data_IF_708707343815
#
_entry.id   IF_708707343815
#
_cell.length_a   1.000
_cell.length_b   1.000
_cell.length_c   1.000
_cell.angle_alpha   90.00
_cell.angle_beta   90.00
_cell.angle_gamma   90.00
#
_symmetry.space_group_name_H-M   'P 1'
#
loop_
_entity.id
_entity.type
_entity.pdbx_description
1 polymer ?
#
# COMPACT_ATOMS: atom_id res chain seq x y z
N UNK A 1 -10.14 -19.19 -14.92
CA UNK A 1 -11.11 -18.78 -13.16
C UNK A 1 -11.25 -17.30 -13.57
N UNK A 2 -12.87 -17.14 -13.02
CA UNK A 2 -13.59 -15.98 -13.19
C UNK A 2 -12.63 -14.71 -12.20
N UNK A 3 -12.02 -13.48 -13.27
CA UNK A 3 -11.37 -12.49 -12.15
C UNK A 3 -12.23 -12.03 -11.38
N UNK A 4 -12.09 -12.02 -10.05
CA UNK A 4 -12.69 -11.54 -8.69
C UNK A 4 -13.17 -10.18 -9.33
N UNK A 5 -14.41 -10.09 -8.97
CA UNK A 5 -15.18 -8.52 -9.50
C UNK A 5 -14.73 -7.57 -7.93
N UNK A 6 -13.83 -6.62 -7.80
CA UNK A 6 -13.55 -5.63 -7.34
C UNK A 6 -14.42 -4.51 -7.12
N UNK A 7 -15.07 -4.04 -6.01
CA UNK A 7 -15.38 -2.77 -6.52
C UNK A 7 -14.68 -2.06 -5.61
N UNK A 8 -13.76 -2.12 -4.42
CA UNK A 8 -13.50 -1.47 -3.95
C UNK A 8 -11.88 -1.91 -3.35
N UNK A 9 -10.97 -1.38 -3.65
CA UNK A 9 -9.42 -1.63 -3.14
C UNK A 9 -8.58 -0.48 -2.50
N UNK A 10 -8.07 -1.27 -1.90
CA UNK A 10 -6.80 -0.31 -0.56
C UNK A 10 -5.32 -0.93 -1.65
N UNK A 11 -4.86 0.23 -2.01
CA UNK A 11 -3.08 0.45 -2.63
C UNK A 11 -2.58 0.94 -2.01
N UNK A 12 -1.78 -0.62 -1.27
CA UNK A 12 -0.40 0.14 -0.81
C UNK A 12 1.09 -0.21 -1.36
N UNK A 13 1.51 1.23 -1.16
CA UNK A 13 2.92 1.32 -1.70
C UNK A 13 3.99 1.08 -0.81
N UNK A 14 5.09 0.95 -1.22
CA UNK A 14 6.68 0.85 -0.83
C UNK A 14 6.65 2.49 -1.22
N UNK A 15 7.45 2.86 -0.05
CA UNK A 15 8.15 4.34 0.00
C UNK A 15 9.00 3.98 -1.27
N UNK A 16 9.70 3.47 -1.14
CA UNK A 16 10.95 3.00 -2.64
C UNK A 16 10.53 2.88 -3.83
N UNK A 17 9.17 2.95 -3.69
CA UNK A 17 8.67 2.74 -4.82
C UNK A 17 8.94 4.22 -5.69
N UNK A 18 8.50 5.37 -4.74
CA UNK A 18 8.67 6.72 -5.14
C UNK A 18 9.59 7.14 -5.68
N UNK A 19 10.93 6.75 -4.79
CA UNK A 19 12.10 7.25 -5.43
C UNK A 19 12.45 6.95 -7.16
N UNK A 20 11.88 6.52 -7.91
CA UNK A 20 12.25 5.60 -9.08
C UNK A 20 13.62 5.10 -9.74
N UNK A 21 14.38 6.07 -9.83
CA UNK A 21 15.60 5.34 -9.67
C UNK A 21 17.27 5.39 -9.08
N UNK A 22 16.60 6.32 -8.11
CA UNK A 22 17.51 6.96 -7.07
C UNK A 22 16.83 6.19 -5.91
N UNK A 23 18.36 6.28 -4.65
CA UNK A 23 18.46 5.96 -3.76
C UNK A 23 17.65 6.59 -2.38
N UNK A 24 17.01 7.75 -2.61
CA UNK A 24 16.30 8.69 -1.68
C UNK A 24 15.24 9.61 -2.54
N UNK A 25 14.07 10.19 -1.60
CA UNK A 25 13.35 11.15 -1.87
C UNK A 25 12.00 10.84 -2.88
N UNK A 26 11.88 11.56 -3.54
CA UNK A 26 10.57 11.34 -4.49
C UNK A 26 10.98 11.71 -5.73
N UNK A 27 10.47 11.27 -6.79
CA UNK A 27 10.30 11.05 -8.32
C UNK A 27 9.32 11.73 -8.46
N UNK A 28 8.88 12.95 -9.06
CA UNK A 28 8.01 13.70 -9.68
C UNK A 28 7.11 11.84 -10.70
N UNK A 29 8.06 11.65 -12.00
CA UNK A 29 8.19 10.88 -12.94
C UNK A 29 7.23 9.85 -12.73
N UNK A 30 7.99 9.25 -11.60
CA UNK A 30 7.22 7.90 -10.81
C UNK A 30 6.06 8.57 -10.45
N UNK A 31 5.79 9.26 -9.48
CA UNK A 31 4.67 9.93 -8.55
C UNK A 31 3.29 10.25 -10.08
N UNK A 32 3.69 10.15 -11.35
CA UNK A 32 2.67 10.78 -12.07
C UNK A 32 2.46 9.52 -13.28
N UNK A 33 3.53 8.05 -13.04
CA UNK A 33 3.20 6.84 -13.69
C UNK A 33 2.11 6.20 -12.97
N UNK A 34 2.75 6.11 -11.39
CA UNK A 34 1.60 5.52 -10.93
C UNK A 34 -0.01 6.10 -10.66
N UNK A 35 0.16 7.33 -10.32
CA UNK A 35 -1.11 8.20 -10.78
C UNK A 35 -2.21 7.79 -11.94
N UNK A 36 -0.93 7.72 -13.24
CA UNK A 36 -1.55 6.80 -14.69
C UNK A 36 -2.39 5.52 -14.23
N UNK A 37 -1.46 5.01 -13.11
CA UNK A 37 -2.31 3.26 -13.36
C UNK A 37 -3.66 3.56 -12.29
N UNK A 38 -3.59 4.33 -11.29
CA UNK A 38 -4.68 4.43 -10.44
C UNK A 38 -5.90 4.95 -11.18
N UNK A 39 -5.59 6.27 -11.85
CA UNK A 39 -6.71 6.62 -12.89
C UNK A 39 -7.12 5.41 -14.11
N UNK A 40 -6.63 4.84 -14.54
CA UNK A 40 -7.04 3.68 -15.65
C UNK A 40 -7.94 2.51 -14.77
N UNK A 41 -7.20 2.33 -13.04
CA UNK A 41 -8.55 0.87 -12.46
C UNK A 41 -9.59 2.14 -11.97
N UNK A 42 -9.39 3.84 -11.69
CA UNK A 42 -10.35 4.22 -11.40
C UNK A 42 -11.38 4.46 -12.29
N UNK A 43 -11.59 4.44 -13.71
CA UNK A 43 -12.06 4.37 -15.10
C UNK A 43 -12.78 3.21 -15.40
N UNK A 44 -12.55 1.99 -14.84
CA UNK A 44 -12.25 0.69 -14.67
C UNK A 44 -13.76 0.52 -13.79
N UNK A 45 -13.91 1.72 -13.46
CA UNK A 45 -14.91 1.73 -12.13
C UNK A 45 -14.65 1.59 -10.70
N UNK A 46 -13.71 1.04 -10.20
CA UNK A 46 -13.26 1.10 -8.90
C UNK A 46 -13.11 2.27 -7.48
N UNK A 47 -13.28 1.94 -6.17
CA UNK A 47 -13.21 2.57 -5.68
C UNK A 47 -12.06 2.80 -5.21
N UNK A 48 -11.16 3.38 -5.20
CA UNK A 48 -9.64 3.02 -4.17
C UNK A 48 -9.61 4.07 -3.08
N UNK A 49 -8.25 3.64 -2.28
CA UNK A 49 -7.77 4.25 -1.02
C UNK A 49 -6.46 3.78 -1.04
N UNK A 50 -5.46 4.62 -0.57
CA UNK A 50 -3.60 4.38 -0.84
C UNK A 50 -3.40 4.57 0.94
N UNK A 51 -2.43 3.88 0.96
CA UNK A 51 -1.45 4.20 1.91
C UNK A 51 0.31 3.98 1.42
N UNK A 52 0.85 5.18 1.14
CA UNK A 52 2.10 5.06 0.81
C UNK A 52 3.20 4.93 2.03
N UNK A 53 4.14 3.94 2.15
CA UNK A 53 4.96 3.94 3.07
C UNK A 53 6.13 5.14 2.97
N UNK A 54 7.27 5.48 4.61
CA UNK A 54 7.81 6.12 4.15
C UNK A 54 9.62 6.11 3.95
N UNK A 55 9.60 4.92 3.48
CA UNK A 55 10.96 4.31 3.59
C UNK A 55 11.75 5.32 2.76
N UNK A 56 11.37 5.82 1.43
CA UNK A 56 12.21 6.45 0.52
C UNK A 56 12.52 7.84 1.23
N UNK A 57 12.10 8.43 2.33
CA UNK A 57 12.45 9.19 2.95
C UNK A 57 13.07 9.44 4.32
N UNK A 58 13.03 8.23 5.13
CA UNK A 58 12.90 7.85 6.34
C UNK A 58 12.66 6.36 6.68
N UNK A 59 13.00 5.97 7.62
CA UNK A 59 12.75 4.44 7.95
C UNK A 59 13.23 4.97 9.84
N UNK A 60 12.06 4.78 10.61
CA UNK A 60 12.30 4.75 11.90
C UNK A 60 13.08 3.04 12.56
N UNK A 61 12.97 1.82 12.08
CA UNK A 61 13.98 0.90 12.46
C UNK A 61 15.59 1.17 12.28
N UNK A 62 15.78 1.96 10.80
CA UNK A 62 17.26 2.75 10.84
C UNK A 62 18.12 3.42 11.73
N UNK A 63 16.35 4.53 12.13
CA UNK A 63 16.77 5.54 12.73
C UNK A 63 17.33 5.16 14.27
N UNK A 64 16.42 4.09 14.62
CA UNK A 64 16.46 3.79 16.21
C UNK A 64 17.99 3.10 15.93
N UNK A 65 18.58 2.04 14.99
CA UNK A 65 19.74 1.95 15.23
C UNK A 65 20.82 2.65 14.92
N UNK A 66 20.79 4.20 14.52
CA UNK A 66 21.30 5.04 14.81
C UNK A 66 21.36 5.94 15.97
N UNK A 67 20.46 5.54 17.02
CA UNK A 67 20.42 6.28 18.56
C UNK A 67 18.97 6.76 18.39
N UNK A 68 18.67 6.84 17.59
CA UNK A 68 17.06 7.97 17.43
C UNK A 68 16.45 6.57 19.01
N UNK A 69 15.49 7.41 19.64
CA UNK A 69 14.64 6.86 20.57
C UNK A 69 13.34 6.21 19.50
N UNK A 70 13.35 4.70 19.41
CA UNK A 70 11.96 4.18 18.63
C UNK A 70 10.93 5.08 18.37
N UNK A 71 10.34 5.38 19.43
CA UNK A 71 8.66 6.18 19.40
C UNK A 71 8.96 7.18 18.26
N UNK A 72 10.25 8.13 18.71
CA UNK A 72 10.39 9.50 17.93
C UNK A 72 10.93 9.07 16.31
N UNK A 73 11.65 8.36 16.16
CA UNK A 73 12.07 7.28 14.97
C UNK A 73 11.04 7.03 13.96
N UNK A 74 9.66 7.02 14.76
CA UNK A 74 9.00 5.99 13.86
C UNK A 74 7.72 7.31 13.74
N UNK A 75 7.66 8.25 14.76
CA UNK A 75 7.00 9.33 14.35
C UNK A 75 7.55 9.91 13.12
N UNK A 76 9.02 10.05 13.00
CA UNK A 76 9.59 10.96 11.65
C UNK A 76 9.20 9.86 10.30
N UNK A 77 9.03 8.49 10.27
CA UNK A 77 8.67 8.01 9.16
C UNK A 77 7.37 8.04 9.22
N UNK A 78 6.31 8.39 10.11
CA UNK A 78 4.94 9.34 9.96
C UNK A 78 4.82 10.22 9.20
N UNK A 79 5.48 10.99 9.62
CA UNK A 79 5.43 12.69 8.85
C UNK A 79 6.31 12.23 7.54
N UNK A 80 6.96 11.30 7.06
CA UNK A 80 7.77 11.08 5.81
C UNK A 80 6.36 10.48 4.74
N UNK A 81 5.77 9.59 5.51
CA UNK A 81 4.37 8.70 4.62
C UNK A 81 3.70 10.64 4.31
N UNK A 82 3.40 11.44 5.05
CA UNK A 82 2.66 12.60 4.90
C UNK A 82 3.14 13.47 3.84
N UNK A 83 4.30 13.49 3.55
CA UNK A 83 4.80 13.89 2.46
C UNK A 83 5.35 13.12 0.99
N UNK A 84 4.85 12.43 1.30
CA UNK A 84 4.36 10.40 0.00
C UNK A 84 2.87 11.23 -0.75
N UNK A 85 2.54 10.92 0.23
CA UNK A 85 0.82 11.18 0.40
C UNK A 85 0.49 12.45 -0.22
N UNK A 86 1.10 13.56 0.25
CA UNK A 86 1.13 15.26 -0.93
C UNK A 86 1.31 14.85 -2.05
N UNK A 87 3.00 14.39 -2.42
CA UNK A 87 3.09 14.32 -3.47
C UNK A 87 2.13 13.46 -4.61
N UNK A 88 1.78 12.24 -4.26
CA UNK A 88 0.88 11.73 -4.58
C UNK A 88 -0.63 12.29 -4.91
N UNK A 89 -1.13 13.20 -4.11
CA UNK A 89 -1.83 13.70 -4.40
C UNK A 89 -1.83 14.95 -5.17
N UNK A 90 -1.01 15.53 -5.79
CA UNK A 90 0.12 16.39 -6.78
C UNK A 90 -0.41 15.40 -8.17
N UNK A 91 0.21 14.24 -7.81
CA UNK A 91 -0.13 13.64 -8.85
C UNK A 91 -1.29 13.47 -9.62
N UNK A 92 -2.07 12.91 -8.64
CA UNK A 92 -3.48 12.34 -9.01
C UNK A 92 -3.98 13.44 -9.61
N UNK A 93 -4.20 14.26 -9.01
CA UNK A 93 -5.08 15.90 -9.25
C UNK A 93 -4.27 16.52 -10.37
N UNK A 94 -2.96 16.33 -11.09
CA UNK A 94 -2.65 16.87 -12.19
C UNK A 94 -3.03 15.82 -13.70
N UNK A 95 -3.29 14.82 -12.90
CA UNK A 95 -3.81 13.67 -13.81
C UNK A 95 -5.20 13.28 -14.13
N UNK A 96 -6.29 14.51 -13.30
CA UNK A 96 -7.27 14.80 -13.06
C UNK A 96 -8.38 14.02 -12.57
N UNK A 97 -7.84 13.26 -11.35
CA UNK A 97 -8.67 12.50 -10.05
C UNK A 97 -8.28 13.13 -9.07
N UNK A 98 -9.75 13.43 -8.66
CA UNK A 98 -10.23 14.29 -7.46
C UNK A 98 -9.15 13.32 -6.35
N UNK A 99 -8.84 14.05 -5.57
CA UNK A 99 -7.80 13.04 -4.51
C UNK A 99 -7.92 13.92 -2.76
N UNK A 100 -8.25 13.51 -1.71
CA UNK A 100 -8.08 13.89 -0.79
C UNK A 100 -6.89 13.12 0.44
N UNK A 101 -6.31 13.43 1.02
CA UNK A 101 -5.41 13.63 2.32
C UNK A 101 -5.64 12.79 3.21
N UNK A 102 -6.20 12.22 4.15
CA UNK A 102 -6.21 12.14 5.48
C UNK A 102 -5.43 11.79 6.63
N UNK A 103 -4.48 12.62 7.68
CA UNK A 103 -3.74 12.13 8.27
C UNK A 103 -4.20 11.48 9.48
N UNK A 104 -3.31 10.31 10.43
CA UNK A 104 -3.88 9.88 11.61
C UNK A 104 -3.19 10.96 12.86
N UNK A 105 -2.27 11.64 12.36
CA UNK A 105 -1.94 12.91 13.15
C UNK A 105 -2.39 13.80 12.37
N UNK A 106 -3.15 14.42 13.68
CA UNK A 106 -3.75 15.85 13.20
C UNK A 106 -2.84 17.03 13.21
N UNK A 107 -3.01 17.36 11.63
CA UNK A 107 -2.45 18.33 11.26
C UNK A 107 -3.15 19.54 9.90
N UNK A 108 -4.33 19.82 10.75
CA UNK A 108 -5.27 20.59 9.57
C UNK A 108 -5.01 21.67 8.70
N UNK A 109 -3.69 22.65 8.83
CA UNK A 109 -3.24 23.34 8.13
C UNK A 109 -2.52 22.60 6.90
N UNK A 110 -2.01 21.43 6.80
CA UNK A 110 -1.73 20.17 5.77
C UNK A 110 -2.41 19.26 4.87
N UNK A 111 -3.45 18.42 5.96
CA UNK A 111 -4.05 17.61 5.10
C UNK A 111 -5.30 17.76 6.36
N UNK A 112 -6.50 16.59 5.91
CA UNK A 112 -7.80 16.55 6.76
C UNK A 112 -7.18 15.69 7.77
N UNK A 113 -7.85 16.10 8.95
CA UNK A 113 -7.71 14.95 10.05
C UNK A 113 -8.74 13.22 9.67
N UNK A 114 -7.89 12.09 9.78
CA UNK A 114 -8.70 11.18 9.46
C UNK A 114 -9.83 11.04 10.52
N UNK A 115 -10.87 10.71 9.75
CA UNK A 115 -12.09 10.29 10.56
C UNK A 115 -12.82 9.51 9.58
N UNK A 116 -13.26 7.90 9.90
CA UNK A 116 -13.51 6.67 9.03
C UNK A 116 -15.14 7.62 8.09
N UNK A 117 -15.86 7.68 8.83
CA UNK A 117 -17.14 8.42 7.56
C UNK A 117 -17.04 9.20 6.76
N UNK A 118 -15.57 10.29 6.50
CA UNK A 118 -15.25 10.87 5.95
C UNK A 118 -14.40 10.45 4.77
N UNK A 119 -13.74 9.84 5.51
CA UNK A 119 -13.01 9.02 4.28
C UNK A 119 -14.29 8.48 3.35
N UNK A 120 -15.25 7.49 3.88
CA UNK A 120 -16.33 6.47 2.99
C UNK A 120 -16.98 7.75 2.06
N UNK A 121 -17.45 9.23 2.89
CA UNK A 121 -17.93 9.99 2.08
C UNK A 121 -17.09 10.33 0.70
N UNK A 122 -15.88 10.50 0.55
CA UNK A 122 -15.08 10.87 -0.32
C UNK A 122 -15.16 9.57 -1.32
N UNK A 123 -14.79 8.21 -0.50
CA UNK A 123 -15.05 7.30 -1.82
C UNK A 123 -16.13 7.18 -2.58
N UNK A 124 -17.39 6.76 -1.97
CA UNK A 124 -18.45 7.32 -2.47
C UNK A 124 -18.92 8.02 -3.20
N UNK A 125 -17.94 9.54 -2.80
CA UNK A 125 -17.96 10.82 -4.21
C UNK A 125 -17.25 10.49 -5.45
N UNK A 126 -16.44 9.09 -5.45
CA UNK A 126 -15.68 8.99 -6.37
C UNK A 126 -14.26 9.34 -6.36
N UNK A 127 -13.75 9.83 -5.44
CA UNK A 127 -12.31 10.37 -4.68
C UNK A 127 -11.87 9.12 -4.66
N UNK A 128 -10.17 9.46 -4.68
CA UNK A 128 -9.44 8.18 -4.41
C UNK A 128 -8.67 8.98 -2.61
N UNK A 129 -8.59 8.36 -1.34
CA UNK A 129 -8.54 8.71 -0.49
C UNK A 129 -6.96 7.98 0.06
N UNK A 130 -5.70 9.07 0.37
CA UNK A 130 -4.75 8.94 0.83
C UNK A 130 -4.68 8.66 1.87
N UNK A 131 -3.93 7.98 2.62
CA UNK A 131 -4.23 7.52 4.37
C UNK A 131 -2.74 7.65 4.66
N UNK A 132 -2.59 8.75 5.73
CA UNK A 132 -0.99 9.51 5.72
C UNK A 132 -0.69 9.14 7.38
N UNK A 133 0.22 9.22 7.73
CA UNK A 133 0.96 9.18 9.45
C UNK A 133 0.78 7.86 9.68
N UNK A 134 0.24 6.67 8.87
CA UNK A 134 0.63 5.20 9.22
C UNK A 134 -0.84 5.39 10.03
N UNK A 135 -0.77 4.65 11.29
CA UNK A 135 -1.91 4.23 12.67
C UNK A 135 -1.66 5.58 13.35
N UNK A 136 -0.89 6.51 13.51
CA UNK A 136 -0.67 7.72 14.44
C UNK A 136 -0.22 6.84 15.34
N UNK A 137 0.28 5.63 15.48
CA UNK A 137 1.16 5.35 17.17
C UNK A 137 2.17 4.21 16.39
N UNK A 138 3.42 4.72 17.49
CA UNK A 138 4.26 4.30 17.00
C UNK A 138 4.35 2.57 17.57
N UNK A 139 5.18 1.93 16.87
CA UNK A 139 5.41 -0.12 16.83
C UNK A 139 4.79 -0.43 15.75
N UNK A 140 4.05 0.36 14.81
CA UNK A 140 3.54 -0.33 13.54
C UNK A 140 3.86 0.02 12.36
N UNK A 141 3.76 -0.69 11.39
CA UNK A 141 4.52 -0.33 10.34
C UNK A 141 3.39 0.13 9.02
N UNK A 142 3.51 0.87 8.02
CA UNK A 142 2.47 0.59 7.04
C UNK A 142 2.06 -0.48 6.61
N UNK A 143 2.33 -1.81 6.51
CA UNK A 143 1.38 -2.77 6.03
C UNK A 143 0.56 -2.86 6.97
N UNK A 144 0.85 -2.77 8.67
CA UNK A 144 -0.46 -2.83 9.76
C UNK A 144 -1.56 -1.97 9.43
N UNK A 145 -1.06 -0.35 8.64
CA UNK A 145 -1.99 0.23 8.30
C UNK A 145 -3.10 0.21 7.22
N UNK A 146 -2.01 -0.51 6.40
CA UNK A 146 -2.66 -0.77 5.03
C UNK A 146 -4.25 -1.79 5.58
N UNK A 147 -3.66 -2.80 6.50
CA UNK A 147 -4.18 -3.60 6.91
C UNK A 147 -5.58 -3.30 7.63
N UNK A 148 -5.25 -2.02 8.64
CA UNK A 148 -6.64 -1.59 9.18
C UNK A 148 -7.47 -0.28 8.68
N UNK A 149 -6.78 0.06 7.46
CA UNK A 149 -7.53 0.87 6.69
C UNK A 149 -8.53 -0.33 5.34
N UNK A 150 -7.76 -1.17 5.30
CA UNK A 150 -8.75 -1.98 4.24
C UNK A 150 -10.03 -2.35 5.22
N UNK A 151 -9.52 -2.95 6.01
CA UNK A 151 -10.64 -3.39 6.98
C UNK A 151 -11.55 -2.11 7.70
N UNK A 152 -11.20 -1.19 7.85
CA UNK A 152 -12.59 0.02 8.25
C UNK A 152 -13.29 0.42 6.76
N UNK A 153 -12.32 0.28 6.16
CA UNK A 153 -12.99 1.23 4.38
C UNK A 153 -14.30 0.10 3.77
N UNK A 154 -14.05 -0.99 4.53
CA UNK A 154 -13.96 -2.38 3.78
C UNK A 154 -14.42 -2.80 2.08
N UNK A 155 -13.18 -2.80 2.05
CA UNK A 155 -12.11 -2.93 1.26
C UNK A 155 -12.50 -4.62 0.25
N UNK A 156 -12.42 -4.91 -0.78
CA UNK A 156 -12.67 -6.01 -0.83
C UNK A 156 -11.54 -6.94 -1.35
N UNK A 157 -10.04 -6.25 -1.18
CA UNK A 157 -8.75 -6.26 -0.71
C UNK A 157 -8.00 -5.54 -1.15
N UNK A 158 -6.64 -5.87 -0.35
CA UNK A 158 -5.33 -5.34 -0.29
C UNK A 158 -4.27 -5.63 -0.86
N UNK A 159 -4.17 -4.51 -2.38
CA UNK A 159 -3.07 -4.64 -3.24
C UNK A 159 -1.75 -4.07 -2.72
N UNK A 160 -1.30 -5.12 -2.74
CA UNK A 160 0.22 -4.27 -2.32
C UNK A 160 1.31 -4.80 -3.47
N UNK A 161 1.45 -3.05 -4.03
CA UNK A 161 2.24 -3.08 -5.17
C UNK A 161 3.92 -2.74 -4.47
N UNK A 162 4.71 -3.07 -5.14
CA UNK A 162 6.67 -3.18 -4.43
C UNK A 162 7.42 -3.74 -5.78
N UNK A 163 8.28 -4.12 -5.63
CA UNK A 163 9.24 -4.02 -6.85
C UNK A 163 9.21 -5.06 -7.51
N UNK A 164 8.82 -6.24 -6.86
CA UNK A 164 8.73 -7.79 -6.89
C UNK A 164 7.11 -8.33 -7.38
N UNK A 165 6.77 -9.30 -8.07
CA UNK A 165 6.00 -9.56 -8.95
C UNK A 165 5.47 -10.25 -8.16
N UNK A 166 5.39 -10.93 -7.11
CA UNK A 166 4.46 -11.94 -6.25
C UNK A 166 5.75 -11.96 -5.11
N UNK A 167 5.26 -13.49 -3.91
CA UNK A 167 5.69 -13.89 -2.91
C UNK A 167 6.56 -15.44 -3.55
N UNK A 168 7.81 -15.33 -2.97
CA UNK A 168 8.57 -16.68 -3.54
C UNK A 168 8.83 -17.70 -1.61
N UNK A 169 9.43 -18.49 -1.72
CA UNK A 169 9.65 -19.47 -1.34
C UNK A 169 10.99 -19.03 -0.60
N UNK A 170 12.16 -18.32 -1.34
CA UNK A 170 13.15 -17.77 -0.88
C UNK A 170 13.39 -16.15 -1.69
N UNK A 171 14.01 -15.64 -0.96
CA UNK A 171 14.62 -14.07 -1.56
C UNK A 171 15.05 -14.43 -3.40
N UNK A 172 14.02 -13.88 -4.50
CA UNK A 172 15.22 -14.12 -5.54
C UNK A 172 15.87 -13.91 -5.64
N UNK A 173 16.79 -12.25 -5.06
CA UNK A 173 17.77 -11.44 -5.25
C UNK A 173 18.57 -12.58 -4.98
N UNK A 174 18.49 -13.21 -3.87
CA UNK A 174 19.85 -14.13 -3.59
C UNK A 174 19.94 -15.63 -3.98
N UNK A 175 18.60 -16.39 -4.32
CA UNK A 175 18.17 -17.64 -4.77
C UNK A 175 17.49 -17.48 -5.84
N UNK A 176 18.68 -17.47 -7.14
CA UNK A 176 18.22 -17.38 -8.63
C UNK A 176 17.09 -18.73 -8.92
N UNK A 177 17.13 -19.76 -8.11
CA UNK A 177 16.35 -20.72 -7.89
C UNK A 177 14.78 -20.84 -7.72
N UNK A 178 14.44 -19.66 -6.73
CA UNK A 178 13.48 -19.02 -5.91
C UNK A 178 11.99 -19.69 -6.66
N UNK A 179 11.33 -20.35 -5.84
CA UNK A 179 9.76 -20.39 -6.75
C UNK A 179 8.77 -19.17 -6.64
N UNK A 180 8.26 -18.46 -7.39
CA UNK A 180 7.06 -18.09 -7.10
C UNK A 180 6.07 -19.11 -6.82
N UNK A 181 4.83 -18.41 -5.23
CA UNK A 181 3.98 -18.63 -5.64
C UNK A 181 2.54 -18.36 -6.16
N UNK A 182 1.94 -18.85 -7.10
CA UNK A 182 0.47 -18.38 -7.47
C UNK A 182 -0.72 -17.90 -6.19
N UNK A 183 -0.84 -18.99 -5.22
CA UNK A 183 -1.76 -18.48 -4.47
C UNK A 183 -0.67 -19.09 -2.72
N UNK A 184 -1.34 -18.61 -1.70
CA UNK A 184 -1.24 -18.99 -0.81
C UNK A 184 -2.14 -19.02 0.46
N UNK A 185 -2.02 -19.81 1.73
CA UNK A 185 -3.00 -19.63 2.87
C UNK A 185 -2.55 -18.25 3.56
N UNK A 186 -3.01 -17.74 4.23
CA UNK A 186 -2.64 -16.90 5.18
C UNK A 186 -1.94 -17.44 6.26
N UNK A 187 -2.45 -18.99 6.74
CA UNK A 187 -2.00 -19.81 7.63
C UNK A 187 -0.66 -20.13 7.22
N UNK A 188 -0.57 -20.33 5.97
CA UNK A 188 1.03 -20.54 5.34
C UNK A 188 2.49 -19.46 5.33
N UNK A 189 1.27 -18.61 5.19
CA UNK A 189 2.45 -17.40 5.29
C UNK A 189 2.67 -17.05 6.33
N UNK A 190 1.98 -17.49 7.60
CA UNK A 190 2.40 -16.87 8.92
C UNK A 190 3.23 -18.12 9.46
N UNK A 191 3.35 -19.69 9.49
CA UNK A 191 3.76 -20.48 9.45
C UNK A 191 4.95 -20.16 8.90
N UNK A 192 5.80 -20.53 7.96
CA UNK A 192 6.65 -20.44 6.65
C UNK A 192 7.51 -19.35 7.47
N UNK A 193 7.09 -17.94 8.29
CA UNK A 193 7.13 -16.83 7.86
C UNK A 193 7.31 -15.72 7.27
N UNK A 194 6.77 -16.43 5.72
CA UNK A 194 7.15 -15.50 4.39
C UNK A 194 7.05 -13.99 4.36
N UNK A 195 8.11 -13.14 4.29
CA UNK A 195 7.96 -11.28 4.29
C UNK A 195 7.18 -11.33 2.96
N UNK A 196 5.39 -11.16 3.06
CA UNK A 196 4.76 -10.86 2.64
C UNK A 196 4.93 -9.57 2.85
N UNK A 197 4.09 -9.83 4.10
CA UNK A 197 3.87 -8.14 5.18
C UNK A 197 4.32 -8.39 6.65
N UNK A 198 3.99 -7.50 7.64
CA UNK A 198 4.30 -7.84 8.65
C UNK A 198 3.56 -9.00 9.57
N UNK A 199 3.33 -9.50 10.24
CA UNK A 199 2.43 -10.30 11.01
C UNK A 199 1.34 -10.31 11.59
N UNK A 200 1.00 -9.38 12.07
CA UNK A 200 0.06 -8.44 12.21
C UNK A 200 -0.91 -7.60 11.33
N UNK A 201 -0.26 -7.07 10.13
CA UNK A 201 -1.05 -7.09 9.24
C UNK A 201 -1.54 -8.06 8.71
N UNK A 202 -0.25 -9.27 8.76
CA UNK A 202 -1.46 -10.36 7.13
C UNK A 202 -2.58 -11.33 8.42
N UNK A 203 -2.47 -11.08 9.63
CA UNK A 203 -3.35 -11.86 10.87
C UNK A 203 -4.71 -11.31 10.78
N UNK A 204 -4.34 -9.99 10.87
CA UNK A 204 -5.43 -9.05 10.62
C UNK A 204 -6.47 -8.90 9.06
N UNK A 205 -5.71 -8.90 7.97
CA UNK A 205 -6.09 -9.36 6.81
C UNK A 205 -6.99 -10.49 7.19
N UNK A 206 -6.50 -11.80 7.56
CA UNK A 206 -7.05 -12.96 8.05
C UNK A 206 -8.46 -13.22 8.57
N UNK A 207 -8.37 -12.21 9.78
CA UNK A 207 -9.57 -12.21 10.49
C UNK A 207 -10.68 -11.76 9.93
N UNK A 208 -10.43 -10.64 8.83
CA UNK A 208 -11.62 -9.87 8.32
C UNK A 208 -11.33 -10.32 6.68
N UNK A 209 -11.29 -11.53 6.35
CA UNK A 209 -11.08 -11.92 5.02
C UNK A 209 -10.97 -11.21 4.21
N UNK A 210 -9.93 -10.49 3.89
CA UNK A 210 -9.36 -9.39 3.13
C UNK A 210 -8.52 -10.23 1.96
N UNK A 211 -8.44 -10.58 1.02
CA UNK A 211 -6.97 -11.29 0.29
C UNK A 211 -6.07 -9.95 0.28
N UNK A 212 -5.12 -10.63 0.36
CA UNK A 212 -3.90 -9.81 -0.25
C UNK A 212 -3.05 -10.20 -1.06
N UNK A 213 -3.27 -8.91 -2.37
CA UNK A 213 -2.78 -9.26 -3.76
C UNK A 213 -0.87 -8.74 -4.19
N UNK A 214 -0.52 -9.23 -4.06
CA UNK A 214 1.01 -8.99 -4.13
C UNK A 214 1.54 -8.61 -5.82
N UNK A 215 2.21 -7.70 -6.25
CA UNK A 215 2.30 -7.57 -7.42
C UNK A 215 3.23 -6.23 -7.48
N UNK A 216 4.10 -6.77 -9.41
CA UNK A 216 5.57 -5.28 -9.42
C UNK A 216 4.58 -4.08 -9.91
N UNK A 217 4.72 -3.39 -9.21
CA UNK A 217 4.11 -1.90 -9.76
C UNK A 217 4.92 -1.27 -10.52
N UNK A 218 5.82 -1.33 -10.37
CA UNK A 218 7.09 -0.82 -11.34
C UNK A 218 6.74 -1.36 -13.03
N UNK A 219 6.33 -2.08 -13.44
CA UNK A 219 5.69 -2.79 -14.59
C UNK A 219 4.68 -1.78 -14.98
N UNK A 220 4.43 -1.04 -16.22
CA UNK A 220 3.70 -0.46 -16.32
C UNK A 220 1.77 -1.14 -16.90
N UNK A 221 1.40 -0.86 -16.59
CA UNK A 221 -0.44 -1.07 -16.96
C UNK A 221 -0.65 -2.38 -15.82
N UNK A 222 0.31 -3.13 -15.07
CA UNK A 222 0.65 -4.33 -14.06
C UNK A 222 -0.39 -4.21 -13.73
N UNK A 223 -0.87 -2.97 -12.41
CA UNK A 223 -2.24 -2.58 -11.45
C UNK A 223 -3.46 -3.02 -12.38
N UNK A 224 -3.51 -2.88 -13.50
CA UNK A 224 -4.86 -2.82 -14.31
C UNK A 224 -5.01 -4.32 -14.89
N UNK A 225 -3.90 -4.50 -15.47
CA UNK A 225 -3.37 -5.74 -15.81
C UNK A 225 -3.88 -7.11 -14.58
N UNK A 226 -3.12 -6.97 -12.97
CA UNK A 226 -3.77 -8.20 -12.43
C UNK A 226 -5.14 -6.91 -12.03
N UNK A 227 -5.70 -6.43 -11.64
CA UNK A 227 -7.12 -6.51 -11.55
C UNK A 227 -8.43 -6.81 -12.55
N UNK A 228 -7.43 -7.38 -13.72
CA UNK A 228 -8.48 -8.22 -15.00
C UNK A 228 -8.12 -9.58 -14.44
N UNK A 229 -7.34 -10.15 -13.47
CA UNK A 229 -6.61 -11.21 -13.85
C UNK A 229 -5.87 -11.72 -14.99
N UNK A 230 -5.57 -10.80 -15.24
CA UNK A 230 -4.60 -11.10 -16.57
C UNK A 230 -2.91 -10.59 -15.97
N UNK A 231 -2.47 -10.00 -15.07
CA UNK A 231 -1.09 -10.19 -14.57
C UNK A 231 -0.23 -10.96 -13.71
N UNK A 232 0.79 -10.82 -13.67
CA UNK A 232 1.66 -11.51 -13.29
C UNK A 232 1.45 -11.02 -11.27
N UNK A 233 0.98 -11.98 -10.49
CA UNK A 233 0.66 -11.85 -8.69
C UNK A 233 0.92 -13.13 -8.07
N UNK A 234 0.86 -12.84 -6.61
CA UNK A 234 0.19 -13.68 -5.50
C UNK A 234 -0.87 -13.50 -4.61
N UNK A 235 -1.31 -14.15 -4.85
CA UNK A 235 -2.93 -13.86 -4.05
C UNK A 235 -2.68 -14.86 -2.83
N UNK A 236 -2.79 -13.96 -2.06
CA UNK A 236 -2.95 -14.50 -0.15
C UNK A 236 -4.52 -14.66 0.25
N UNK A 237 -5.10 -15.65 0.56
CA UNK A 237 -6.95 -15.78 1.31
C UNK A 237 -6.47 -16.41 2.01
N UNK A 238 -8.10 -17.11 2.73
CA UNK A 238 -8.07 -18.02 3.81
C UNK A 238 -7.92 -19.28 2.85
N UNK A 239 -7.98 -20.15 3.15
CA UNK A 239 -8.34 -21.37 2.48
C UNK A 239 -9.59 -21.62 1.76
N UNK A 240 -10.10 -22.53 0.99
CA UNK A 240 -11.44 -22.79 1.05
C UNK A 240 -11.83 -23.64 2.05
#
# INVERSE_FOLDING_TARGET
MSSPNFKRILLKLSGEVLMGSGQFGIDPATCERVAGEVKAAKEAGLEICMVVGGGNIFRGLAGAAQGFDRASADYMGMLATVMNALAMQNALEKAGVETRVQSAIPMASVCEPYIRRKAERHMQKGRVVLFAAGTGLPFFTTDTTAALRAAEMNCDALFKGTSVDGVYDADPKKVPTATRYDELSFNRVLADDLKVMDASAVALCRDNDIPIVVFNIRDEGNLTAVLRGEGTSTIVRNDA
#
